data_IF_520574598005
#
_entry.id   IF_520574598005
#
_cell.length_a   1.000
_cell.length_b   1.000
_cell.length_c   1.000
_cell.angle_alpha   90.00
_cell.angle_beta   90.00
_cell.angle_gamma   90.00
#
_symmetry.space_group_name_H-M   'P 1'
#
loop_
_entity.id
_entity.type
_entity.pdbx_description
1 polymer ?
#
# COMPACT_ATOMS: atom_id res chain seq x y z
N UNK A 1 -7.31 31.97 -18.97
CA UNK A 1 -7.43 31.01 -17.44
C UNK A 1 -8.43 29.78 -17.60
N UNK A 2 -9.59 30.05 -18.32
CA UNK A 2 -10.07 29.04 -18.09
C UNK A 2 -10.28 27.78 -18.71
N UNK A 3 -9.55 27.75 -20.09
CA UNK A 3 -9.27 26.68 -20.43
C UNK A 3 -8.18 25.79 -19.90
N UNK A 4 -7.03 26.61 -19.13
CA UNK A 4 -6.32 25.85 -17.98
C UNK A 4 -6.57 25.29 -17.07
N UNK A 5 -7.76 25.84 -16.69
CA UNK A 5 -8.75 25.38 -15.45
C UNK A 5 -9.62 24.05 -16.01
N UNK A 6 -10.13 24.02 -17.14
CA UNK A 6 -10.58 22.74 -17.43
C UNK A 6 -9.63 21.76 -17.79
N UNK A 7 -8.79 21.76 -18.17
CA UNK A 7 -7.81 20.91 -18.50
C UNK A 7 -7.04 20.19 -17.11
N UNK A 8 -6.85 21.16 -15.96
CA UNK A 8 -6.63 20.74 -15.09
C UNK A 8 -7.85 19.62 -14.43
N UNK A 9 -8.87 20.35 -14.23
CA UNK A 9 -10.02 19.19 -13.83
C UNK A 9 -10.41 18.09 -14.67
N UNK A 10 -10.16 18.15 -15.91
CA UNK A 10 -9.87 16.85 -16.50
C UNK A 10 -9.13 15.79 -16.10
N UNK A 11 -7.84 16.35 -15.91
CA UNK A 11 -6.61 15.64 -14.89
C UNK A 11 -6.69 15.00 -13.69
N UNK A 12 -7.15 16.02 -13.16
CA UNK A 12 -7.71 16.23 -11.37
C UNK A 12 -8.77 14.65 -11.47
N UNK A 13 -9.60 14.54 -12.57
CA UNK A 13 -10.82 13.64 -12.52
C UNK A 13 -10.18 12.32 -13.21
N UNK A 14 -9.47 12.39 -14.24
CA UNK A 14 -8.55 11.16 -14.40
C UNK A 14 -7.38 10.65 -13.73
N UNK A 15 -6.77 11.30 -12.83
CA UNK A 15 -5.31 10.89 -12.07
C UNK A 15 -5.09 9.70 -11.92
N UNK A 16 -6.46 8.64 -11.31
CA UNK A 16 -5.63 7.37 -10.99
C UNK A 16 -5.48 6.48 -12.23
N UNK A 17 -6.68 6.85 -13.44
CA UNK A 17 -6.16 6.15 -14.83
C UNK A 17 -4.87 6.78 -15.40
N UNK A 18 -4.45 8.28 -15.47
CA UNK A 18 -3.56 8.36 -15.60
C UNK A 18 -2.75 8.10 -14.97
N UNK A 19 -2.35 7.87 -13.63
CA UNK A 19 -0.78 6.84 -13.11
C UNK A 19 -1.15 6.01 -13.37
N UNK A 20 -2.03 4.74 -13.53
CA UNK A 20 -1.88 3.59 -14.37
C UNK A 20 -1.00 3.36 -15.45
N UNK A 21 -1.38 4.32 -16.31
CA UNK A 21 -0.79 4.59 -17.98
C UNK A 21 0.88 5.15 -17.52
N UNK A 22 0.80 6.08 -16.42
CA UNK A 22 2.24 6.68 -16.58
C UNK A 22 3.38 5.74 -15.67
N UNK A 23 2.52 4.90 -14.45
CA UNK A 23 2.93 3.46 -14.17
C UNK A 23 3.78 2.25 -15.44
N UNK A 24 3.05 2.36 -15.92
CA UNK A 24 2.92 1.00 -16.95
C UNK A 24 4.28 1.72 -18.16
N UNK A 25 4.03 3.10 -18.43
CA UNK A 25 5.08 3.94 -19.42
C UNK A 25 6.33 3.39 -18.56
N UNK A 26 6.28 4.03 -17.52
CA UNK A 26 7.88 4.01 -16.73
C UNK A 26 8.29 2.60 -16.45
N UNK A 27 7.53 1.45 -16.36
CA UNK A 27 8.18 -0.02 -16.27
C UNK A 27 8.66 -0.44 -17.40
N UNK A 28 7.91 -0.13 -18.42
CA UNK A 28 7.84 -0.18 -19.86
C UNK A 28 9.34 -0.04 -20.32
N UNK A 29 9.40 1.09 -19.88
CA UNK A 29 11.07 2.18 -19.85
C UNK A 29 12.03 1.77 -19.44
N UNK A 30 11.60 1.48 -18.57
CA UNK A 30 12.47 1.04 -17.27
C UNK A 30 13.32 -0.19 -17.00
N UNK A 31 12.52 -1.11 -17.86
CA UNK A 31 12.79 -2.81 -18.53
C UNK A 31 13.68 -2.67 -19.70
N UNK A 32 13.68 -1.71 -20.80
CA UNK A 32 14.27 -1.41 -21.84
C UNK A 32 15.89 -1.15 -21.14
N UNK A 33 15.78 -0.50 -20.56
CA UNK A 33 17.11 0.31 -19.68
C UNK A 33 17.68 -0.47 -18.87
N UNK A 34 17.45 -1.72 -18.29
CA UNK A 34 17.64 -1.96 -17.46
C UNK A 34 18.37 -3.72 -18.37
N UNK A 35 17.30 -4.23 -19.14
CA UNK A 35 17.80 -5.26 -20.38
C UNK A 35 19.05 -4.88 -21.27
N UNK A 36 19.13 -3.67 -21.53
CA UNK A 36 20.22 -3.11 -22.17
C UNK A 36 21.09 -3.06 -21.77
N UNK A 37 21.21 -2.04 -19.66
CA UNK A 37 22.41 -1.84 -19.71
C UNK A 37 22.92 -2.60 -18.68
N UNK A 38 22.07 -3.00 -17.90
CA UNK A 38 22.30 -4.03 -16.72
C UNK A 38 22.37 -5.75 -16.65
N UNK A 39 21.44 -6.10 -17.83
CA UNK A 39 21.46 -7.58 -17.82
C UNK A 39 22.54 -8.33 -19.14
N UNK A 40 23.29 -9.03 -17.90
CA UNK A 40 23.99 -9.44 -18.98
C UNK A 40 24.04 -11.33 -18.90
N UNK A 41 23.93 -12.04 -19.53
CA UNK A 41 23.42 -13.64 -19.08
C UNK A 41 24.54 -14.16 -18.96
N UNK A 42 25.51 -14.58 -17.16
CA UNK A 42 26.32 -15.22 -17.11
C UNK A 42 25.83 -16.70 -18.09
N UNK A 43 26.94 -17.26 -19.03
CA UNK A 43 26.47 -18.69 -19.15
C UNK A 43 27.60 -19.43 -18.61
N UNK A 44 26.64 -20.16 -17.41
CA UNK A 44 27.70 -20.71 -16.22
C UNK A 44 26.10 -21.71 -16.00
N UNK A 45 26.14 -22.78 -14.81
CA UNK A 45 25.19 -23.59 -14.53
C UNK A 45 24.09 -22.18 -13.57
N UNK A 46 24.70 -21.33 -13.15
CA UNK A 46 24.04 -20.03 -12.41
C UNK A 46 22.94 -19.36 -13.17
N UNK A 47 23.12 -19.55 -14.16
CA UNK A 47 22.15 -18.67 -15.46
C UNK A 47 20.71 -18.33 -14.68
N UNK A 48 20.34 -19.71 -14.06
CA UNK A 48 18.61 -19.63 -13.97
C UNK A 48 18.44 -18.94 -12.38
N UNK A 49 19.62 -18.82 -11.60
CA UNK A 49 19.39 -17.95 -10.24
C UNK A 49 19.18 -16.98 -10.43
N UNK A 50 20.55 -16.52 -11.00
CA UNK A 50 20.36 -14.88 -12.12
C UNK A 50 19.34 -14.34 -12.09
N UNK A 51 19.05 -14.86 -13.28
CA UNK A 51 17.69 -14.70 -13.86
C UNK A 51 16.57 -14.71 -12.94
N UNK A 52 16.44 -15.37 -12.00
CA UNK A 52 15.42 -15.36 -11.13
C UNK A 52 15.53 -14.20 -10.45
N UNK A 53 16.87 -13.48 -9.76
CA UNK A 53 16.72 -12.71 -9.33
C UNK A 53 16.57 -10.84 -10.14
N UNK A 54 17.35 -11.35 -11.31
CA UNK A 54 16.60 -9.66 -11.60
C UNK A 54 14.96 -10.01 -12.33
N UNK A 55 13.87 -11.12 -12.23
CA UNK A 55 12.83 -11.19 -12.78
C UNK A 55 11.98 -10.40 -10.89
N UNK A 56 12.45 -11.35 -9.41
CA UNK A 56 11.75 -11.07 -8.56
C UNK A 56 12.02 -9.86 -7.81
N UNK A 57 13.54 -9.10 -7.95
CA UNK A 57 14.02 -8.58 -6.74
C UNK A 57 13.28 -7.11 -6.79
N UNK A 58 13.29 -6.74 -8.37
CA UNK A 58 12.35 -5.50 -8.81
C UNK A 58 10.95 -5.68 -8.12
N UNK A 59 10.18 -6.71 -8.41
CA UNK A 59 8.86 -6.74 -8.14
C UNK A 59 8.80 -6.22 -6.56
N UNK A 60 9.33 -7.43 -5.93
CA UNK A 60 9.51 -7.31 -4.81
C UNK A 60 10.10 -6.05 -4.07
N UNK A 61 10.55 -5.16 -4.45
CA UNK A 61 10.94 -3.63 -4.20
C UNK A 61 9.99 -3.24 -4.37
N UNK A 62 9.26 -2.97 -5.53
CA UNK A 62 8.06 -2.08 -5.99
C UNK A 62 6.78 -2.69 -5.46
N UNK A 63 6.85 -4.01 -4.82
CA UNK A 63 5.80 -3.86 -3.72
C UNK A 63 5.85 -3.69 -2.27
N UNK A 64 7.01 -3.52 -1.74
CA UNK A 64 7.52 -2.83 -0.32
C UNK A 64 7.48 -1.14 -0.50
N UNK A 65 7.60 -0.89 -1.63
CA UNK A 65 7.63 0.52 -2.07
C UNK A 65 6.31 0.82 -1.59
N UNK A 66 5.32 -0.22 -2.38
CA UNK A 66 4.02 0.02 -2.41
C UNK A 66 3.19 0.05 -0.99
N UNK A 67 3.71 -0.81 -0.27
CA UNK A 67 3.46 -1.03 1.02
C UNK A 67 3.39 0.44 2.11
N UNK A 68 5.30 1.03 1.73
CA UNK A 68 5.82 1.96 2.64
C UNK A 68 4.82 3.82 2.46
N UNK A 69 4.26 3.74 0.72
CA UNK A 69 3.81 4.98 0.15
C UNK A 69 2.11 5.08 1.13
N UNK A 70 1.74 3.63 1.41
CA UNK A 70 0.23 3.90 1.18
C UNK A 70 0.17 4.12 2.92
N UNK A 71 -1.28 5.01 3.07
CA UNK A 71 -1.31 6.00 3.74
C UNK A 71 -2.55 4.74 4.87
N UNK A 72 -2.51 4.00 4.14
CA UNK A 72 -3.66 2.84 4.41
C UNK A 72 -2.85 2.40 5.22
N UNK A 73 -1.48 1.56 4.90
CA UNK A 73 -0.58 1.01 5.46
C UNK A 73 -0.34 1.62 6.91
N UNK A 74 0.28 2.88 6.81
CA UNK A 74 0.26 3.65 8.34
C UNK A 74 -0.60 3.54 9.30
N UNK A 75 -1.77 3.56 8.70
CA UNK A 75 -3.35 4.21 9.49
C UNK A 75 -3.46 2.30 10.18
N UNK A 76 -2.99 1.19 9.77
CA UNK A 76 -2.89 0.15 10.12
C UNK A 76 -1.88 -0.57 11.25
N UNK A 77 -0.49 0.46 11.37
CA UNK A 77 0.40 -0.28 11.79
C UNK A 77 0.34 0.63 13.60
N UNK A 78 0.29 2.17 13.00
CA UNK A 78 -0.10 3.39 14.10
C UNK A 78 -0.64 2.68 15.14
N UNK A 79 -0.23 2.34 16.36
CA UNK A 79 -0.94 2.60 17.26
C UNK A 79 -1.00 0.60 18.06
N UNK A 80 -0.23 0.18 16.97
CA UNK A 80 -0.05 -1.65 17.23
C UNK A 80 0.41 -2.17 18.28
N UNK A 81 1.42 -1.47 19.26
CA UNK A 81 1.78 -1.27 20.04
C UNK A 81 1.16 -0.99 21.57
N UNK A 82 0.11 -0.05 21.23
CA UNK A 82 -0.49 0.63 22.34
C UNK A 82 -1.68 -0.53 22.24
N UNK A 83 -2.81 -0.83 21.41
CA UNK A 83 -3.33 -1.94 21.49
C UNK A 83 -3.06 -3.52 21.64
N UNK A 84 -2.86 -3.64 22.74
CA UNK A 84 -2.94 -5.41 23.00
C UNK A 84 -4.28 -5.99 22.65
N UNK A 85 -4.43 -6.80 21.24
CA UNK A 85 -5.21 -7.13 21.01
C UNK A 85 -5.20 -8.56 19.51
N UNK A 86 -4.31 -9.47 20.11
CA UNK A 86 -5.00 -10.40 18.88
C UNK A 86 -4.70 -10.41 17.27
N UNK A 87 -3.53 -10.29 16.77
CA UNK A 87 -3.36 -10.51 15.69
C UNK A 87 -3.76 -12.14 15.10
N UNK A 88 -4.14 -12.33 14.60
CA UNK A 88 -4.90 -13.82 13.20
C UNK A 88 -3.80 -15.26 13.68
N UNK A 89 -4.57 -16.17 13.73
CA UNK A 89 -4.05 -17.31 13.45
C UNK A 89 -3.47 -17.69 12.33
N UNK A 90 -2.12 -17.61 12.21
CA UNK A 90 -1.65 -17.89 10.93
C UNK A 90 -1.10 -19.08 10.41
N UNK A 91 -2.41 -20.22 11.27
CA UNK A 91 -1.93 -21.46 10.75
C UNK A 91 -2.56 -22.50 9.60
N UNK A 92 -3.74 -21.33 9.02
CA UNK A 92 -4.42 -21.94 7.67
C UNK A 92 -3.62 -21.27 6.39
N UNK A 93 -2.34 -20.17 6.45
CA UNK A 93 -1.30 -20.11 5.20
C UNK A 93 -0.76 -20.92 4.89
N UNK A 94 -0.19 -21.13 6.15
CA UNK A 94 0.86 -22.10 6.15
C UNK A 94 1.20 -23.75 5.24
N UNK A 95 -0.43 -24.08 5.85
CA UNK A 95 -1.00 -25.45 5.32
C UNK A 95 -1.44 -25.55 3.92
N UNK A 96 -2.16 -24.78 3.06
CA UNK A 96 -1.70 -24.56 1.80
C UNK A 96 -1.16 -24.28 0.87
N UNK A 97 0.04 -23.64 1.19
CA UNK A 97 1.14 -23.66 0.32
C UNK A 97 2.22 -25.37 0.39
N UNK A 98 2.25 -25.59 1.28
CA UNK A 98 2.84 -27.21 1.26
C UNK A 98 1.99 -28.08 0.42
N UNK A 99 0.85 -27.87 0.06
CA UNK A 99 0.12 -28.81 -0.84
C UNK A 99 0.40 -28.43 -2.27
N UNK A 100 0.49 -26.92 -2.21
CA UNK A 100 0.58 -26.69 -3.96
C UNK A 100 2.24 -26.91 -4.33
N UNK A 101 3.05 -26.67 -3.20
CA UNK A 101 4.68 -27.34 -3.86
C UNK A 101 4.36 -28.83 -4.23
N UNK A 102 3.95 -29.61 -3.48
CA UNK A 102 4.14 -30.97 -3.64
C UNK A 102 3.56 -31.22 -4.72
N UNK A 103 2.21 -30.83 -5.38
CA UNK A 103 1.38 -31.26 -6.90
C UNK A 103 2.09 -30.41 -8.23
N UNK A 104 3.30 -29.33 -7.71
CA UNK A 104 3.99 -28.87 -8.80
C UNK A 104 5.54 -29.99 -9.25
N UNK A 105 5.72 -30.40 -7.99
CA UNK A 105 6.95 -31.30 -8.24
C UNK A 105 6.65 -32.80 -9.26
N UNK A 106 5.39 -33.41 -9.40
CA UNK A 106 5.35 -34.60 -10.41
C UNK A 106 5.01 -34.28 -12.04
N UNK A 107 4.97 -33.07 -12.19
CA UNK A 107 4.84 -33.11 -13.30
C UNK A 107 6.08 -32.76 -14.37
N UNK A 108 7.11 -32.83 -14.14
CA UNK A 108 8.14 -32.30 -15.18
C UNK A 108 9.12 -33.65 -15.74
N UNK A 109 8.59 -33.76 -16.73
CA UNK A 109 9.08 -34.92 -17.76
C UNK A 109 10.74 -34.08 -17.77
N UNK A 110 11.95 -34.79 -17.29
CA UNK A 110 13.32 -34.55 -17.16
C UNK A 110 13.75 -34.45 -18.78
N UNK A 111 14.38 -33.59 -19.14
CA UNK A 111 15.09 -33.69 -20.67
C UNK A 111 15.87 -34.67 -20.45
N UNK A 112 16.92 -35.04 -21.19
CA UNK A 112 18.12 -35.85 -20.73
C UNK A 112 19.59 -35.04 -20.86
N UNK A 113 20.42 -35.46 -19.28
CA UNK A 113 21.50 -34.79 -18.67
C UNK A 113 22.30 -34.42 -20.04
N UNK A 114 22.43 -34.74 -20.87
CA UNK A 114 23.38 -34.30 -21.99
C UNK A 114 22.42 -32.76 -22.22
N UNK A 115 21.25 -32.71 -22.62
CA UNK A 115 20.85 -31.48 -23.25
C UNK A 115 20.61 -30.69 -22.22
N UNK A 116 20.71 -30.78 -20.59
CA UNK A 116 20.68 -29.53 -19.41
C UNK A 116 22.44 -29.02 -19.63
N UNK A 117 23.18 -29.38 -19.68
CA UNK A 117 24.40 -29.37 -19.60
C UNK A 117 24.92 -28.59 -20.84
N UNK A 118 24.24 -28.00 -22.22
CA UNK A 118 24.89 -27.26 -23.08
C UNK A 118 23.27 -25.87 -23.56
N UNK A 119 22.28 -26.43 -22.55
CA UNK A 119 21.13 -25.24 -22.73
C UNK A 119 21.73 -23.99 -21.96
N UNK A 120 21.80 -24.22 -21.05
CA UNK A 120 22.88 -22.44 -20.58
C UNK A 120 23.71 -22.33 -21.36
N UNK A 121 24.54 -22.68 -22.19
CA UNK A 121 25.69 -22.07 -23.04
C UNK A 121 24.93 -21.55 -24.56
N UNK A 122 23.40 -21.62 -25.02
CA UNK A 122 23.21 -21.23 -26.20
C UNK A 122 22.64 -19.64 -26.25
N UNK A 123 22.54 -18.56 -25.35
CA UNK A 123 22.59 -17.42 -25.33
C UNK A 123 23.64 -16.45 -25.24
N UNK A 124 24.97 -17.28 -25.08
CA UNK A 124 26.28 -17.07 -25.67
C UNK A 124 26.95 -17.13 -26.52
N UNK A 125 26.24 -18.49 -27.42
CA UNK A 125 26.64 -18.98 -28.96
C UNK A 125 27.94 -20.07 -28.56
N UNK A 126 28.07 -20.17 -27.33
CA UNK A 126 29.25 -21.08 -26.82
C UNK A 126 28.88 -22.59 -26.62
N UNK A 127 28.06 -23.09 -27.96
CA UNK A 127 27.69 -24.56 -28.00
C UNK A 127 28.77 -24.86 -28.53
N UNK A 128 29.23 -25.93 -28.56
CA UNK A 128 30.02 -26.75 -29.08
C UNK A 128 29.94 -28.12 -30.00
N UNK A 129 28.19 -28.46 -29.26
CA UNK A 129 27.86 -30.09 -29.77
C UNK A 129 26.76 -29.91 -30.87
N UNK A 130 26.40 -28.56 -30.91
CA UNK A 130 24.93 -28.64 -31.82
C UNK A 130 25.16 -27.47 -32.49
N UNK A 131 24.59 -27.31 -33.83
CA UNK A 131 24.85 -26.57 -34.98
C UNK A 131 23.94 -24.80 -34.06
N UNK A 132 24.43 -23.97 -35.10
CA UNK A 132 24.06 -22.66 -34.49
C UNK A 132 22.79 -22.25 -34.95
N UNK A 133 22.36 -22.86 -36.09
CA UNK A 133 20.82 -22.76 -36.65
C UNK A 133 19.74 -23.51 -35.07
N UNK A 134 20.23 -24.65 -35.01
CA UNK A 134 18.90 -25.27 -33.94
C UNK A 134 19.33 -24.28 -32.39
N UNK A 135 20.78 -23.92 -32.37
CA UNK A 135 20.12 -23.56 -31.31
C UNK A 135 19.87 -21.88 -30.67
N UNK A 136 19.57 -21.42 -31.95
CA UNK A 136 18.64 -19.94 -32.55
C UNK A 136 17.50 -20.58 -32.58
N UNK A 137 16.88 -21.85 -32.59
CA UNK A 137 15.92 -22.07 -32.91
C UNK A 137 14.91 -22.86 -31.60
N UNK A 138 15.93 -22.71 -30.72
CA UNK A 138 15.29 -23.60 -29.10
C UNK A 138 15.53 -22.19 -28.59
N UNK A 139 16.11 -20.60 -28.64
CA UNK A 139 16.18 -20.20 -28.29
C UNK A 139 14.72 -18.94 -28.56
N UNK A 140 14.19 -19.12 -29.90
CA UNK A 140 13.00 -18.65 -30.54
C UNK A 140 12.05 -19.13 -29.63
N UNK A 141 12.17 -20.62 -29.82
CA UNK A 141 11.03 -21.33 -29.05
C UNK A 141 11.02 -20.96 -27.38
N UNK A 142 11.93 -20.44 -26.59
CA UNK A 142 11.90 -20.18 -25.32
C UNK A 142 11.28 -18.49 -25.26
N UNK A 143 11.67 -18.09 -25.87
CA UNK A 143 10.91 -16.61 -25.84
C UNK A 143 9.79 -16.53 -26.18
N UNK A 144 8.80 -17.57 -27.27
CA UNK A 144 7.59 -17.67 -27.74
C UNK A 144 7.03 -18.36 -25.99
N UNK A 145 7.76 -18.94 -25.31
CA UNK A 145 7.33 -19.50 -24.50
C UNK A 145 6.68 -18.60 -22.89
N UNK A 146 8.13 -17.93 -23.15
CA UNK A 146 7.91 -17.00 -22.41
C UNK A 146 6.66 -15.43 -22.90
N UNK A 147 7.03 -15.13 -23.77
CA UNK A 147 6.03 -14.25 -24.49
C UNK A 147 4.36 -14.79 -24.09
N UNK A 148 4.27 -16.17 -24.50
CA UNK A 148 2.88 -16.25 -23.45
C UNK A 148 2.20 -16.65 -22.42
N UNK A 149 3.47 -16.86 -21.85
CA UNK A 149 3.29 -17.25 -20.05
C UNK A 149 3.12 -15.56 -19.83
N UNK A 150 3.72 -14.71 -20.26
CA UNK A 150 3.64 -13.53 -19.71
C UNK A 150 2.04 -13.10 -20.14
N UNK A 151 1.49 -13.46 -21.41
CA UNK A 151 0.41 -12.39 -21.75
C UNK A 151 -0.77 -13.67 -20.92
N UNK A 152 -0.49 -14.83 -20.55
CA UNK A 152 -1.45 -15.24 -19.59
C UNK A 152 -1.75 -14.84 -18.44
N UNK A 153 -0.11 -14.82 -17.63
CA UNK A 153 -0.07 -14.09 -16.62
C UNK A 153 -1.00 -12.57 -16.81
N UNK A 154 -0.76 -11.67 -16.99
CA UNK A 154 -1.51 -10.68 -17.67
C UNK A 154 -2.72 -10.65 -17.64
N UNK A 155 -3.20 -11.57 -19.09
CA UNK A 155 -4.76 -12.12 -18.77
C UNK A 155 -5.49 -12.50 -17.22
N UNK A 156 -4.82 -13.49 -16.72
CA UNK A 156 -5.15 -13.92 -16.00
C UNK A 156 -5.14 -12.79 -14.17
N UNK A 157 -4.14 -12.59 -14.09
CA UNK A 157 -4.60 -11.29 -13.41
C UNK A 157 -5.72 -10.37 -13.45
N UNK A 158 -5.77 -10.07 -14.75
CA UNK A 158 -6.92 -8.69 -14.88
C UNK A 158 -8.34 -9.07 -14.98
N UNK A 159 -8.47 -10.25 -15.07
CA UNK A 159 -9.56 -11.46 -14.80
C UNK A 159 -9.84 -11.38 -13.41
N UNK A 160 -9.10 -11.85 -12.50
CA UNK A 160 -8.92 -11.82 -11.03
C UNK A 160 -8.79 -10.93 -10.57
N UNK A 161 -8.41 -9.51 -10.43
CA UNK A 161 -8.83 -7.98 -10.30
C UNK A 161 -10.39 -7.80 -10.80
N UNK A 162 -10.83 -8.10 -11.92
CA UNK A 162 -12.38 -8.13 -12.28
C UNK A 162 -13.20 -8.70 -11.33
N UNK A 163 -12.81 -9.58 -11.13
CA UNK A 163 -13.74 -11.09 -10.48
C UNK A 163 -13.76 -10.35 -9.32
N UNK A 164 -12.86 -10.05 -8.56
CA UNK A 164 -12.39 -9.46 -7.19
C UNK A 164 -13.39 -8.43 -6.65
N UNK A 165 -13.35 -7.59 -7.81
CA UNK A 165 -13.76 -6.13 -7.58
C UNK A 165 -15.24 -6.43 -7.94
N UNK A 166 -16.06 -7.23 -8.81
CA UNK A 166 -17.30 -7.60 -9.05
C UNK A 166 -17.87 -7.99 -7.85
N UNK A 167 -17.16 -9.02 -7.11
CA UNK A 167 -17.58 -9.62 -5.89
C UNK A 167 -17.65 -8.36 -4.53
N UNK A 168 -16.86 -7.81 -4.65
CA UNK A 168 -16.59 -6.82 -3.56
C UNK A 168 -18.03 -5.90 -3.52
N UNK A 169 -18.01 -5.31 -5.11
CA UNK A 169 -19.33 -4.31 -5.29
C UNK A 169 -20.49 -5.52 -5.09
N UNK A 170 -20.67 -6.20 -5.79
CA UNK A 170 -21.83 -6.91 -5.15
C UNK A 170 -22.20 -7.67 -4.04
N UNK A 171 -21.13 -8.00 -3.10
CA UNK A 171 -21.69 -7.86 -1.69
C UNK A 171 -21.60 -6.58 -1.09
N UNK A 172 -21.39 -5.37 -1.53
CA UNK A 172 -22.06 -4.07 -1.13
C UNK A 172 -23.21 -4.14 -0.47
N UNK A 173 -23.47 -3.60 1.15
CA UNK A 173 -24.69 -3.54 1.65
C UNK A 173 -25.25 -2.07 1.60
N UNK A 174 -24.49 -1.09 0.57
CA UNK A 174 -24.67 0.06 -0.03
C UNK A 174 -24.99 0.09 -1.50
N UNK A 175 -25.74 1.15 -1.93
CA UNK A 175 -26.41 1.55 -2.74
C UNK A 175 -25.20 2.24 -3.74
N UNK A 176 -24.72 2.40 -5.19
CA UNK A 176 -23.96 3.07 -6.08
C UNK A 176 -23.45 4.15 -5.30
N UNK A 177 -25.05 5.09 -5.30
CA UNK A 177 -24.68 6.82 -4.86
C UNK A 177 -24.63 7.11 -3.51
N UNK A 178 -24.93 5.99 -2.74
CA UNK A 178 -24.24 6.58 -1.30
C UNK A 178 -22.96 6.10 -1.09
N UNK A 179 -22.59 4.96 -1.80
CA UNK A 179 -21.18 5.05 -1.49
C UNK A 179 -20.03 5.55 -2.35
N UNK A 180 -20.76 6.49 -3.43
CA UNK A 180 -20.51 7.67 -4.36
C UNK A 180 -20.23 9.15 -3.09
N UNK A 181 -21.46 9.27 -2.28
CA UNK A 181 -21.34 10.49 -1.72
C UNK A 181 -20.38 9.82 -0.06
N UNK A 182 -20.81 8.78 0.46
CA UNK A 182 -19.46 8.50 1.40
C UNK A 182 -18.20 8.43 1.04
N UNK A 183 -17.65 8.69 -0.15
CA UNK A 183 -16.35 8.88 -0.96
C UNK A 183 -15.85 10.29 -0.89
N UNK A 184 -16.79 10.92 -1.09
CA UNK A 184 -16.86 12.40 -1.26
C UNK A 184 -16.52 13.07 0.33
N UNK A 185 -17.99 12.36 1.18
CA UNK A 185 -17.86 12.97 2.33
C UNK A 185 -16.01 12.41 3.14
N UNK A 186 -15.86 11.38 3.07
CA UNK A 186 -14.63 10.71 3.84
C UNK A 186 -13.37 11.71 3.24
N UNK A 187 -13.43 12.29 1.82
CA UNK A 187 -12.50 12.98 1.02
C UNK A 187 -12.73 14.12 2.02
N UNK A 188 -13.63 14.42 2.16
CA UNK A 188 -13.60 16.49 2.71
C UNK A 188 -13.37 16.26 3.78
N UNK A 189 -13.77 15.55 4.94
CA UNK A 189 -13.66 15.24 6.19
C UNK A 189 -11.93 15.14 6.35
N UNK A 190 -11.28 14.01 5.93
CA UNK A 190 -9.97 14.35 5.55
C UNK A 190 -9.38 15.79 5.60
N UNK A 191 -9.41 16.39 4.35
CA UNK A 191 -8.92 17.93 3.87
C UNK A 191 -9.39 18.60 4.91
N UNK A 192 -10.63 18.43 5.43
CA UNK A 192 -10.86 19.55 6.27
C UNK A 192 -9.86 19.42 7.75
N UNK A 193 -10.40 18.04 8.35
CA UNK A 193 -9.44 17.70 9.28
C UNK A 193 -7.73 18.21 9.51
N UNK A 194 -7.32 18.38 8.33
CA UNK A 194 -5.94 18.57 7.68
C UNK A 194 -5.61 20.07 8.19
N UNK A 195 -6.53 20.90 7.74
CA UNK A 195 -6.23 22.09 7.50
C UNK A 195 -7.05 22.96 8.78
N UNK A 196 -7.94 22.17 9.88
CA UNK A 196 -8.17 22.51 11.22
C UNK A 196 -7.10 21.87 12.02
N UNK A 197 -6.85 20.72 12.04
CA UNK A 197 -5.51 20.42 12.89
C UNK A 197 -4.34 21.23 12.82
N UNK A 198 -4.00 21.82 11.46
CA UNK A 198 -2.47 22.91 11.31
C UNK A 198 -3.22 24.19 11.81
N UNK A 199 -4.20 24.51 11.50
CA UNK A 199 -4.64 26.20 12.21
C UNK A 199 -5.38 25.85 13.93
N UNK A 200 -5.42 24.57 14.29
CA UNK A 200 -5.28 24.61 15.67
C UNK A 200 -3.93 24.63 16.49
N UNK A 201 -2.60 23.87 16.01
CA UNK A 201 -1.71 23.54 16.03
C UNK A 201 -0.96 24.83 16.25
N UNK A 202 -1.09 25.51 14.84
CA UNK A 202 -0.65 26.87 15.13
C UNK A 202 -0.69 28.23 16.29
N UNK A 203 -1.74 27.89 16.40
CA UNK A 203 -2.88 29.02 17.52
C UNK A 203 -2.44 28.43 18.98
N UNK A 204 -2.18 27.07 19.13
CA UNK A 204 -1.61 26.39 20.42
C UNK A 204 0.14 26.85 20.55
N UNK A 205 0.50 26.74 19.67
CA UNK A 205 2.20 27.07 19.15
C UNK A 205 2.43 28.59 19.97
N UNK A 206 1.67 29.66 18.99
CA UNK A 206 1.58 31.07 18.99
C UNK A 206 1.32 31.30 20.41
N UNK A 207 0.49 30.99 21.18
CA UNK A 207 -0.44 30.86 22.51
C UNK A 207 0.98 30.61 23.71
N UNK A 208 1.62 29.56 23.09
CA UNK A 208 2.59 29.11 24.13
C UNK A 208 4.02 29.96 24.09
N UNK A 209 4.18 30.23 22.97
CA UNK A 209 5.66 30.82 22.58
C UNK A 209 5.52 32.70 23.23
N UNK A 210 3.99 33.12 23.02
CA UNK A 210 3.47 34.25 23.77
C UNK A 210 3.51 34.50 25.09
N UNK A 211 3.35 33.90 25.99
CA UNK A 211 3.28 33.06 27.29
C UNK A 211 4.57 33.14 27.47
N UNK A 212 5.86 32.28 27.49
CA UNK A 212 7.17 31.74 27.43
C UNK A 212 7.63 33.37 27.39
N UNK A 213 7.50 34.15 26.43
CA UNK A 213 8.55 35.31 26.08
C UNK A 213 8.28 36.43 27.14
N UNK A 214 6.99 36.38 27.29
CA UNK A 214 5.69 37.46 28.27
C UNK A 214 5.88 37.50 29.41
N UNK A 215 6.30 36.39 30.03
CA UNK A 215 6.18 35.82 31.57
C UNK A 215 5.02 35.91 31.86
N UNK A 216 3.94 35.71 31.02
CA UNK A 216 2.20 35.34 31.14
C UNK A 216 2.15 34.38 31.52
N UNK A 217 0.42 34.15 32.28
CA UNK A 217 0.10 32.73 32.02
C UNK A 217 -1.13 32.91 30.87
N UNK A 218 -0.80 31.59 30.73
CA UNK A 218 -0.99 31.37 29.50
C UNK A 218 -2.78 30.98 29.33
N UNK A 219 -3.43 31.73 28.51
CA UNK A 219 -4.92 31.18 28.22
C UNK A 219 -5.53 29.91 27.96
N UNK A 220 -6.74 29.62 28.33
CA UNK A 220 -7.00 28.39 28.42
C UNK A 220 -7.65 28.28 26.79
N UNK A 221 -6.77 27.07 26.69
CA UNK A 221 -7.57 26.30 25.24
C UNK A 221 -7.39 24.77 25.31
N UNK A 222 -9.06 24.60 24.72
CA UNK A 222 -9.40 23.18 24.82
C UNK A 222 -8.96 22.05 23.44
N UNK A 223 -7.97 21.71 23.63
CA UNK A 223 -7.36 20.48 23.48
C UNK A 223 -8.49 19.07 23.50
N UNK A 224 -8.63 17.97 22.42
CA UNK A 224 -9.24 16.94 22.41
C UNK A 224 -8.66 16.23 23.61
N UNK A 225 -9.02 15.22 24.25
CA UNK A 225 -7.97 14.03 25.21
C UNK A 225 -7.61 13.12 24.44
N UNK A 226 -6.42 12.31 24.76
CA UNK A 226 -5.94 11.25 24.09
C UNK A 226 -7.12 10.18 23.47
N UNK A 227 -7.87 9.83 24.58
CA UNK A 227 -8.93 9.02 24.24
C UNK A 227 -9.78 8.91 23.46
N UNK A 228 -9.43 10.58 23.08
CA UNK A 228 -10.43 11.06 21.76
C UNK A 228 -9.59 10.75 20.86
N UNK A 229 -8.98 11.29 20.51
CA UNK A 229 -7.56 10.74 19.36
C UNK A 229 -7.64 9.46 19.15
N UNK A 230 -7.81 8.60 20.60
CA UNK A 230 -7.24 7.46 19.95
C UNK A 230 -8.33 6.55 19.42
N UNK A 231 -9.77 6.76 19.65
CA UNK A 231 -11.09 6.39 19.46
C UNK A 231 -11.29 6.79 17.73
N UNK A 232 -11.15 8.03 17.62
CA UNK A 232 -10.79 8.52 16.24
C UNK A 232 -10.26 7.87 14.90
N UNK A 233 -8.96 7.20 15.29
CA UNK A 233 -8.44 6.81 14.68
C UNK A 233 -8.51 5.30 14.61
N UNK A 234 -9.63 4.60 14.85
CA UNK A 234 -9.97 3.52 14.85
C UNK A 234 -10.52 3.43 13.48
N UNK A 235 -10.25 1.78 13.39
CA UNK A 235 -10.92 1.40 12.22
C UNK A 235 -12.50 1.77 11.76
N UNK A 236 -12.88 2.23 10.72
CA UNK A 236 -14.33 2.45 10.67
C UNK A 236 -14.91 1.01 9.76
N UNK A 237 -15.71 0.81 10.35
CA UNK A 237 -16.62 -0.72 9.68
C UNK A 237 -18.13 -0.21 9.90
N UNK A 238 -18.30 0.25 8.62
CA UNK A 238 -19.40 0.56 7.47
C UNK A 238 -20.68 -0.75 8.24
N UNK A 239 -21.87 -0.19 9.30
CA UNK A 239 -22.53 -0.56 9.37
C UNK A 239 -24.21 -0.23 8.81
N UNK A 240 -24.87 -1.47 8.12
CA UNK A 240 -26.17 -0.55 7.43
C UNK A 240 -27.51 0.03 8.66
N UNK A 241 -27.33 -0.69 9.82
CA UNK A 241 -28.15 -0.31 11.01
C UNK A 241 -27.68 1.28 11.45
N UNK A 242 -26.36 1.50 11.49
CA UNK A 242 -26.10 2.67 11.90
C UNK A 242 -25.45 3.42 10.57
N UNK A 243 -26.73 5.45 10.75
CA UNK A 243 -26.55 5.93 10.06
C UNK A 243 -24.99 6.87 9.82
N UNK A 244 -23.51 6.84 10.31
CA UNK A 244 -22.62 7.17 10.70
C UNK A 244 -21.67 7.16 8.90
N UNK A 245 -21.03 8.33 8.38
CA UNK A 245 -20.39 8.34 7.72
C UNK A 245 -18.55 7.62 7.83
N UNK A 246 -18.14 8.35 8.87
CA UNK A 246 -17.00 8.26 9.48
C UNK A 246 -17.08 8.01 11.40
N UNK A 247 -15.83 7.49 11.44
CA UNK A 247 -15.75 7.62 13.41
C UNK A 247 -15.65 9.00 14.12
N UNK A 248 -15.18 9.87 13.40
CA UNK A 248 -15.25 11.10 13.69
C UNK A 248 -16.86 11.34 13.73
N UNK A 249 -17.67 11.19 13.03
CA UNK A 249 -19.19 12.00 12.72
C UNK A 249 -19.94 10.76 13.92
N UNK A 250 -19.31 9.22 14.15
CA UNK A 250 -20.43 8.43 15.06
C UNK A 250 -19.97 9.00 16.26
N UNK A 251 -18.44 9.23 16.66
CA UNK A 251 -18.19 10.03 17.73
C UNK A 251 -18.56 11.51 18.46
N UNK A 252 -18.97 12.92 17.33
CA UNK A 252 -19.57 13.73 17.84
C UNK A 252 -21.34 13.26 18.20
N UNK A 253 -21.80 12.44 17.10
CA UNK A 253 -23.09 12.40 17.69
C UNK A 253 -23.24 11.53 19.14
N UNK A 254 -22.91 10.18 19.19
CA UNK A 254 -22.16 9.59 20.65
C UNK A 254 -21.93 10.39 21.90
N UNK A 255 -21.07 11.41 21.31
CA UNK A 255 -20.62 12.04 23.22
C UNK A 255 -21.86 13.00 23.46
N UNK A 256 -22.89 13.11 22.90
CA UNK A 256 -23.82 13.92 23.65
C UNK A 256 -24.62 12.88 24.18
N UNK A 257 -24.82 11.60 24.76
CA UNK A 257 -25.25 10.50 25.10
C UNK A 257 -25.46 10.76 26.56
N UNK A 258 -26.54 11.52 27.73
CA UNK A 258 -25.57 11.39 29.01
C UNK A 258 -25.64 9.96 29.30
N UNK A 259 -25.99 8.72 29.32
CA UNK A 259 -25.43 7.62 29.90
C UNK A 259 -24.16 7.09 29.67
N UNK A 260 -23.74 7.48 29.00
CA UNK A 260 -22.06 7.14 28.72
C UNK A 260 -21.04 8.16 28.91
N UNK A 261 -21.48 9.61 29.18
CA UNK A 261 -21.11 10.95 29.40
C UNK A 261 -20.75 10.40 31.14
N UNK A 262 -21.34 9.84 31.90
CA UNK A 262 -21.00 9.26 32.74
C UNK A 262 -20.02 8.03 33.61
N UNK A 263 -20.00 7.67 32.42
CA UNK A 263 -18.62 6.73 32.24
C UNK A 263 -17.28 7.31 31.87
N UNK A 264 -17.58 8.61 31.14
CA UNK A 264 -16.07 9.30 30.90
C UNK A 264 -15.55 10.45 31.76
N UNK A 265 -16.52 10.84 32.95
CA UNK A 265 -16.37 11.76 34.16
C UNK A 265 -15.36 10.72 35.09
N UNK A 266 -15.47 10.09 35.56
CA UNK A 266 -15.09 8.93 36.77
C UNK A 266 -13.85 8.80 36.56
N UNK A 267 -13.10 8.35 35.67
CA UNK A 267 -11.78 8.53 35.05
C UNK A 267 -10.82 10.25 35.52
N UNK A 268 -10.77 10.70 35.39
CA UNK A 268 -10.26 11.49 35.94
C UNK A 268 -8.90 11.47 36.74
N UNK A 269 -8.17 10.72 36.34
CA UNK A 269 -7.14 10.30 37.22
C UNK A 269 -6.21 11.69 37.75
N UNK A 270 -6.01 12.03 38.48
CA UNK A 270 -5.14 13.05 39.30
C UNK A 270 -3.17 12.39 38.47
N UNK A 271 -3.09 13.49 38.15
CA UNK A 271 -1.12 13.62 37.57
C UNK A 271 -0.72 13.82 38.92
N UNK A 272 -0.19 12.99 39.50
CA UNK A 272 1.21 12.82 40.20
C UNK A 272 2.10 11.81 39.65
N UNK A 273 3.12 12.68 39.86
CA UNK A 273 4.49 12.04 39.18
C UNK A 273 5.29 12.16 38.10
N UNK A 274 6.34 12.64 38.02
CA UNK A 274 7.08 12.68 36.46
C UNK A 274 7.99 11.69 35.72
N UNK A 275 7.51 11.20 34.90
CA UNK A 275 8.34 10.52 33.72
C UNK A 275 8.41 10.45 32.33
N UNK A 276 9.34 11.19 31.81
CA UNK A 276 9.75 11.80 30.90
C UNK A 276 9.99 10.45 29.75
N UNK A 277 9.24 10.20 29.00
CA UNK A 277 9.17 9.66 27.57
C UNK A 277 8.80 10.21 26.66
N UNK A 278 9.05 11.22 26.27
CA UNK A 278 8.80 11.79 24.90
C UNK A 278 9.05 10.85 23.46
N UNK A 279 7.83 10.58 23.37
CA UNK A 279 7.88 9.86 21.93
C UNK A 279 8.45 10.12 20.67
N UNK A 280 9.64 10.14 19.67
CA UNK A 280 10.68 10.33 18.73
C UNK A 280 9.36 10.29 17.82
N UNK A 281 8.27 11.03 17.56
CA UNK A 281 7.08 10.91 16.67
C UNK A 281 7.07 12.15 15.46
N UNK A 282 7.95 12.76 15.71
CA UNK A 282 7.82 14.41 14.72
C UNK A 282 8.61 13.91 13.49
N UNK A 283 8.83 12.96 13.01
CA UNK A 283 9.76 12.71 11.90
C UNK A 283 9.16 12.07 11.43
N UNK A 284 7.67 11.66 11.30
CA UNK A 284 6.75 11.18 10.28
C UNK A 284 5.83 11.53 9.49
N UNK A 285 5.79 12.54 10.08
CA UNK A 285 4.10 13.68 9.20
C UNK A 285 5.23 14.69 8.41
N UNK A 286 5.73 14.97 7.80
CA UNK A 286 7.12 15.96 7.20
C UNK A 286 7.51 15.25 5.93
N UNK A 287 7.69 13.98 5.59
CA UNK A 287 8.03 13.01 4.19
C UNK A 287 6.52 12.97 3.63
N UNK A 288 5.45 13.59 3.52
CA UNK A 288 4.78 13.59 2.46
C UNK A 288 4.64 15.44 1.79
N UNK A 289 5.62 16.10 1.60
CA UNK A 289 5.77 16.64 0.87
C UNK A 289 6.44 16.66 -0.65
N UNK A 290 5.94 15.85 -1.25
CA UNK A 290 6.80 15.97 -2.76
C UNK A 290 6.60 17.25 -3.37
N UNK A 291 7.73 17.41 -3.02
CA UNK A 291 8.48 18.67 -3.72
C UNK A 291 8.81 18.46 -5.21
N UNK A 292 7.38 18.64 -6.03
CA UNK A 292 7.64 18.92 -7.27
C UNK A 292 6.57 19.92 -7.26
#
# INVERSE_FOLDING_TARGET
MDKFKTVLNIFQKQQTSLGFGLVALLTAGGEQIFSSVVFKCPCSGWNFSYGMVFLLVPALALLVLGYIMSNKTWKLFTGLCLRKSKFCNFKYVCASGVVFFQITTTAAVAPSPQCQDELYKFPCGRATHVPQSDSNDVLATIRAESQVLGWLLIASIMVFNLLLTCVARCNSPVSYLQLKFWRVYAQRESDLLESYTADHAEKLAERNLKSFFQQTPPEPVTTPPNRAWEKISSLYRFSTRDHYYSILHKYVEMCHNPAEARAHRMSSVRSDGPDIANPAVLAFVDEGKMML
#
